data_IF_360243828128
#
_entry.id   IF_360243828128
#
_cell.length_a   1.000
_cell.length_b   1.000
_cell.length_c   1.000
_cell.angle_alpha   90.00
_cell.angle_beta   90.00
_cell.angle_gamma   90.00
#
_symmetry.space_group_name_H-M   'P 1'
#
loop_
_entity.id
_entity.type
_entity.pdbx_description
1 polymer ?
#
# COMPACT_ATOMS: atom_id res chain seq x y z
N UNK A 1 0.47 -20.14 1.99
CA UNK A 1 -0.40 -19.27 1.73
C UNK A 1 -0.59 -18.38 0.75
N UNK A 2 -1.53 -18.26 -0.29
CA UNK A 2 -1.29 -17.00 -1.38
C UNK A 2 -1.30 -15.35 -0.93
N UNK A 3 -1.51 -15.12 0.01
CA UNK A 3 -1.21 -13.96 0.29
C UNK A 3 0.03 -12.71 0.71
N UNK A 4 1.17 -13.77 0.55
CA UNK A 4 2.64 -12.63 -0.32
C UNK A 4 2.92 -13.19 -1.58
N UNK A 5 2.38 -13.91 -2.28
CA UNK A 5 2.41 -14.76 -4.06
C UNK A 5 1.97 -13.62 -4.81
N UNK A 6 2.34 -12.52 -5.02
CA UNK A 6 1.15 -11.56 -5.30
C UNK A 6 1.26 -11.89 -7.28
N UNK A 7 1.84 -12.68 -8.30
CA UNK A 7 2.18 -13.15 -9.12
C UNK A 7 0.92 -14.71 -9.15
N UNK A 8 0.67 -15.38 -8.05
CA UNK A 8 0.13 -16.07 -8.40
C UNK A 8 -1.69 -15.75 -8.09
N UNK A 9 -1.47 -14.64 -7.25
CA UNK A 9 -2.92 -13.71 -7.08
C UNK A 9 -3.41 -13.29 -8.73
N UNK A 10 -2.49 -12.94 -9.13
CA UNK A 10 -2.66 -11.80 -10.31
C UNK A 10 -3.13 -13.25 -11.20
N UNK A 11 -2.10 -14.21 -11.59
CA UNK A 11 -2.79 -14.74 -12.24
C UNK A 11 -4.28 -15.49 -12.11
N UNK A 12 -4.59 -16.07 -11.10
CA UNK A 12 -6.15 -15.98 -10.28
C UNK A 12 -6.93 -14.63 -10.49
N UNK A 13 -6.57 -13.47 -10.62
CA UNK A 13 -7.56 -12.74 -10.75
C UNK A 13 -7.68 -12.31 -12.49
N UNK A 14 -6.96 -12.60 -13.16
CA UNK A 14 -7.16 -12.55 -14.77
C UNK A 14 -7.33 -13.81 -15.57
N UNK A 15 -7.71 -15.12 -14.95
CA UNK A 15 -8.12 -16.07 -15.02
C UNK A 15 -10.17 -16.13 -14.68
N UNK A 16 -10.03 -15.42 -13.65
CA UNK A 16 -11.74 -15.34 -12.94
C UNK A 16 -11.43 -16.29 -11.89
N UNK A 17 -10.44 -16.88 -11.73
CA UNK A 17 -10.40 -18.56 -11.12
C UNK A 17 -10.64 -17.56 -9.31
N UNK A 18 -10.02 -16.84 -8.96
CA UNK A 18 -10.29 -16.77 -7.62
C UNK A 18 -12.23 -16.27 -7.05
N UNK A 19 -12.29 -17.19 -6.42
CA UNK A 19 -13.42 -17.42 -5.56
C UNK A 19 -14.19 -16.11 -4.79
N UNK A 20 -14.99 -16.15 -4.43
CA UNK A 20 -15.50 -15.03 -3.49
C UNK A 20 -15.17 -15.22 -1.98
N UNK A 21 -14.97 -16.30 -1.73
CA UNK A 21 -14.82 -16.80 -0.41
C UNK A 21 -13.17 -16.25 0.05
N UNK A 22 -12.37 -16.30 -1.11
CA UNK A 22 -11.58 -15.96 -0.86
C UNK A 22 -11.21 -14.52 -1.09
N UNK A 23 -11.70 -14.13 -1.74
CA UNK A 23 -11.95 -12.75 -1.85
C UNK A 23 -12.25 -11.93 -0.50
N UNK A 24 -13.70 -12.42 0.35
CA UNK A 24 -14.31 -12.19 1.36
C UNK A 24 -12.54 -12.31 2.60
N UNK A 25 -12.27 -13.18 2.49
CA UNK A 25 -10.81 -12.97 3.37
C UNK A 25 -9.42 -12.39 3.19
N UNK A 26 -9.43 -11.77 2.02
CA UNK A 26 -8.80 -10.63 1.68
C UNK A 26 -9.17 -9.17 2.11
N UNK A 27 -10.73 -8.96 2.30
CA UNK A 27 -11.75 -7.92 3.08
C UNK A 27 -11.08 -7.92 4.62
N UNK A 28 -11.73 -9.39 5.17
CA UNK A 28 -11.83 -9.54 6.33
C UNK A 28 -10.28 -9.05 7.07
N UNK A 29 -8.93 -9.60 6.43
CA UNK A 29 -7.87 -9.03 6.94
C UNK A 29 -7.20 -7.76 6.76
N UNK A 30 -8.28 -7.22 5.67
CA UNK A 30 -7.83 -5.65 5.50
C UNK A 30 -8.35 -4.49 7.03
N UNK A 31 -9.82 -5.44 7.14
CA UNK A 31 -10.42 -4.71 8.40
C UNK A 31 -9.64 -5.12 10.24
N UNK A 32 -9.31 -6.26 9.85
CA UNK A 32 -8.17 -6.56 10.92
C UNK A 32 -7.15 -5.84 11.03
N UNK A 33 -6.43 -5.60 9.78
CA UNK A 33 -5.42 -4.61 9.98
C UNK A 33 -5.82 -3.13 10.69
N UNK A 34 -6.96 -2.59 9.87
CA UNK A 34 -7.27 -1.39 10.34
C UNK A 34 -7.34 -1.30 11.98
N UNK A 35 -8.14 -2.30 12.24
CA UNK A 35 -8.65 -2.60 13.94
C UNK A 35 -7.14 -2.38 14.50
N UNK A 36 -6.34 -2.89 14.11
CA UNK A 36 -4.68 -3.64 14.54
C UNK A 36 -4.17 -1.67 14.68
N UNK A 37 -4.19 -1.35 13.78
CA UNK A 37 -3.77 0.44 13.47
C UNK A 37 -4.83 1.15 13.94
N UNK A 38 -5.72 0.77 14.31
CA UNK A 38 -6.66 1.76 15.22
C UNK A 38 -6.45 1.60 16.49
N UNK A 39 -5.65 0.46 17.20
CA UNK A 39 -5.34 0.44 18.37
C UNK A 39 -4.17 0.14 18.86
N UNK A 40 -3.45 0.80 18.10
CA UNK A 40 -1.91 0.80 18.75
C UNK A 40 -1.80 2.00 18.91
N UNK A 41 -1.02 2.10 20.58
CA UNK A 41 -1.15 3.07 21.15
C UNK A 41 -0.12 4.09 20.73
N UNK A 42 -0.65 5.33 20.05
CA UNK A 42 -0.07 5.92 19.47
C UNK A 42 0.55 7.19 20.76
N UNK A 43 1.86 7.17 20.53
CA UNK A 43 2.27 7.86 21.62
C UNK A 43 1.93 9.64 21.24
N UNK A 44 1.28 9.65 22.65
CA UNK A 44 0.82 11.43 21.93
C UNK A 44 2.05 12.03 22.10
N UNK A 45 2.84 12.13 21.44
CA UNK A 45 4.21 13.24 20.96
C UNK A 45 2.92 14.53 20.10
N UNK A 46 3.32 15.48 20.87
CA UNK A 46 2.55 16.73 20.16
C UNK A 46 2.98 17.07 18.61
N UNK A 47 2.37 16.42 17.88
CA UNK A 47 2.26 16.42 16.42
C UNK A 47 2.32 17.70 15.86
N UNK A 48 2.73 18.40 15.61
CA UNK A 48 2.41 19.77 14.68
C UNK A 48 0.64 19.93 14.17
N UNK A 49 -0.03 20.48 13.97
CA UNK A 49 -1.03 20.60 13.57
C UNK A 49 -1.22 20.44 12.08
N UNK A 50 -0.49 21.52 11.96
CA UNK A 50 -0.13 21.77 10.10
C UNK A 50 0.69 20.34 9.64
N UNK A 51 1.52 19.77 10.29
CA UNK A 51 1.89 18.31 9.83
C UNK A 51 0.46 17.12 9.34
N UNK A 52 -0.25 17.30 10.56
CA UNK A 52 -1.28 16.33 10.81
C UNK A 52 -1.93 16.72 9.36
N UNK A 53 -2.43 17.98 9.27
CA UNK A 53 -3.53 18.17 7.91
C UNK A 53 -2.30 17.69 6.87
N UNK A 54 -1.56 17.71 6.61
CA UNK A 54 -0.70 18.34 5.12
C UNK A 54 -0.52 16.46 4.98
N UNK A 55 -0.56 15.94 6.11
CA UNK A 55 -0.44 13.93 6.09
C UNK A 55 -1.83 13.64 5.49
N UNK A 56 -3.02 14.66 5.87
CA UNK A 56 -4.43 13.78 5.55
C UNK A 56 -4.75 14.19 4.22
N UNK A 57 -4.04 15.80 3.81
CA UNK A 57 -4.50 16.21 2.38
C UNK A 57 -3.60 14.56 1.46
N UNK A 58 -2.57 15.00 1.86
CA UNK A 58 -1.26 13.61 0.92
C UNK A 58 -1.64 12.72 0.59
N UNK A 59 -2.55 11.75 2.13
CA UNK A 59 -3.32 10.90 1.85
C UNK A 59 -4.62 10.65 0.93
N UNK A 60 -5.93 11.62 1.36
CA UNK A 60 -6.64 11.97 0.35
C UNK A 60 -6.51 11.98 -0.74
N UNK A 61 -5.31 12.78 -1.31
CA UNK A 61 -4.95 13.18 -2.59
C UNK A 61 -4.15 11.76 -3.84
N UNK A 62 -3.80 11.13 -2.90
CA UNK A 62 -3.33 9.92 -2.71
C UNK A 62 -4.36 8.33 -3.35
N UNK A 63 -5.04 8.20 -2.35
CA UNK A 63 -6.45 7.59 -2.56
C UNK A 63 -7.11 7.86 -3.69
N UNK A 64 -7.71 9.23 -4.06
CA UNK A 64 -8.47 9.67 -5.14
C UNK A 64 -7.31 9.33 -6.13
N UNK A 65 -6.64 9.58 -6.35
CA UNK A 65 -5.90 9.55 -7.73
C UNK A 65 -5.37 8.12 -7.39
N UNK A 66 -4.80 7.44 -6.98
CA UNK A 66 -4.64 6.07 -7.03
C UNK A 66 -5.73 5.08 -7.37
N UNK A 67 -7.06 5.03 -6.48
CA UNK A 67 -8.30 4.45 -7.06
C UNK A 67 -8.47 5.03 -8.36
N UNK A 68 -8.44 6.09 -8.65
CA UNK A 68 -8.99 6.60 -10.06
C UNK A 68 -7.97 5.67 -11.21
N UNK A 69 -6.67 5.70 -11.05
CA UNK A 69 -5.50 5.03 -11.97
C UNK A 69 -5.79 3.20 -11.94
N UNK A 70 -6.17 3.20 -10.68
CA UNK A 70 -6.72 1.34 -11.03
C UNK A 70 -7.89 0.94 -11.36
N UNK A 71 -8.98 1.67 -11.55
CA UNK A 71 -10.02 1.99 -12.18
C UNK A 71 -9.80 2.53 -13.73
N UNK A 72 -8.92 3.21 -14.24
CA UNK A 72 -9.04 3.27 -15.64
C UNK A 72 -8.22 2.71 -16.11
N UNK A 73 -7.16 1.66 -15.29
CA UNK A 73 -6.22 0.74 -15.73
C UNK A 73 -7.27 -0.27 -15.89
N UNK A 74 -8.73 -0.76 -15.12
CA UNK A 74 -9.24 -2.01 -15.16
C UNK A 74 -10.37 -1.50 -16.56
N UNK A 75 -10.80 -0.58 -16.37
CA UNK A 75 -11.52 -0.21 -17.58
C UNK A 75 -10.91 -0.89 -18.91
N UNK A 76 -9.43 -0.32 -19.23
CA UNK A 76 -8.76 -0.92 -20.32
C UNK A 76 -8.58 -1.92 -20.71
N UNK A 77 -8.53 -2.58 -19.47
CA UNK A 77 -8.61 -4.31 -19.84
C UNK A 77 -9.33 -5.07 -20.12
N UNK A 78 -9.97 -5.72 -19.29
CA UNK A 78 -11.61 -6.61 -19.22
C UNK A 78 -12.58 -6.01 -18.56
N UNK A 79 -12.53 -4.66 -18.18
CA UNK A 79 -13.43 -4.30 -17.27
C UNK A 79 -14.50 -4.55 -16.12
N UNK A 80 -13.89 -6.02 -15.65
CA UNK A 80 -14.22 -7.01 -14.56
C UNK A 80 -13.92 -6.80 -13.18
N UNK A 81 -14.58 -7.25 -12.36
CA UNK A 81 -14.63 -7.63 -10.71
C UNK A 81 -13.17 -6.78 -10.12
N UNK A 82 -13.33 -5.30 -10.35
CA UNK A 82 -13.09 -4.01 -10.36
C UNK A 82 -12.55 -4.54 -8.36
N UNK A 83 -13.59 -3.93 -7.64
CA UNK A 83 -13.58 -4.26 -6.24
C UNK A 83 -13.02 -5.51 -5.85
N UNK A 84 -13.57 -6.57 -6.26
CA UNK A 84 -12.47 -8.11 -6.06
C UNK A 84 -11.14 -8.13 -6.43
N UNK A 85 -10.43 -7.02 -7.25
CA UNK A 85 -9.41 -6.89 -7.68
C UNK A 85 -8.27 -5.78 -6.55
N UNK A 86 -9.23 -5.00 -6.54
CA UNK A 86 -8.62 -3.74 -5.30
C UNK A 86 -8.65 -3.99 -4.43
N UNK A 87 -9.65 -4.89 -4.20
CA UNK A 87 -9.45 -5.39 -2.41
C UNK A 87 -8.39 -6.59 -2.24
N UNK A 88 -8.59 -7.31 -3.22
CA UNK A 88 -7.04 -8.58 -3.02
C UNK A 88 -5.81 -8.20 -3.18
N UNK A 89 -5.90 -6.97 -3.94
CA UNK A 89 -4.32 -7.10 -4.49
C UNK A 89 -4.10 -5.60 -3.56
N UNK A 90 -4.62 -4.84 -3.23
CA UNK A 90 -4.45 -3.64 -2.00
C UNK A 90 -4.01 -4.98 -0.90
N UNK A 91 -4.19 -5.81 -0.40
CA UNK A 91 -3.74 -6.55 0.66
C UNK A 91 -2.53 -6.86 0.74
N UNK A 92 -1.67 -7.81 -0.25
CA UNK A 92 -0.75 -8.11 -0.67
C UNK A 92 0.14 -6.60 -0.94
N UNK A 93 -0.01 -5.51 -1.55
CA UNK A 93 0.76 -4.42 -1.36
C UNK A 93 0.92 -3.81 -0.15
N UNK A 94 -0.51 -3.87 0.58
CA UNK A 94 -0.16 -3.15 2.16
C UNK A 94 0.63 -3.66 2.82
N UNK A 95 0.56 -5.74 2.87
CA UNK A 95 2.06 -6.28 3.22
C UNK A 95 2.97 -5.89 3.05
N UNK A 96 3.47 -6.14 1.75
CA UNK A 96 4.78 -5.72 1.11
C UNK A 96 5.31 -3.93 1.54
N UNK A 97 4.33 -3.20 1.52
CA UNK A 97 4.65 -1.85 1.75
C UNK A 97 4.87 -1.72 3.52
N UNK A 98 4.30 -2.83 4.58
CA UNK A 98 4.64 -2.86 5.74
C UNK A 98 6.03 -3.56 5.94
N UNK A 99 6.45 -4.22 4.95
CA UNK A 99 7.65 -4.74 5.19
C UNK A 99 8.76 -4.00 4.83
N UNK A 100 8.32 -3.01 3.63
CA UNK A 100 9.41 -2.00 2.90
C UNK A 100 9.42 -0.91 4.67
N UNK A 101 8.40 -0.56 5.14
CA UNK A 101 8.11 0.31 6.27
C UNK A 101 9.37 -0.35 7.55
N UNK A 102 9.41 -1.39 7.30
CA UNK A 102 10.13 -2.25 9.25
C UNK A 102 11.53 -2.14 8.58
N UNK A 103 12.12 -2.26 7.46
CA UNK A 103 13.39 -1.87 6.89
C UNK A 103 13.66 -0.83 7.12
N UNK A 104 12.75 0.10 6.45
CA UNK A 104 13.49 1.59 6.29
C UNK A 104 13.54 1.84 7.78
N UNK A 105 12.21 1.74 8.65
CA UNK A 105 12.39 1.88 10.45
C UNK A 105 13.77 1.53 10.91
N UNK A 106 14.06 0.15 11.06
CA UNK A 106 15.08 -0.31 11.15
C UNK A 106 16.79 0.32 10.36
N UNK A 107 16.43 0.94 9.45
CA UNK A 107 17.49 2.00 8.86
C UNK A 107 17.36 3.21 9.40
N UNK A 108 16.46 4.01 9.41
CA UNK A 108 16.70 4.90 10.36
C UNK A 108 16.79 5.28 11.61
N UNK A 109 16.26 4.22 12.67
CA UNK A 109 16.61 4.25 13.68
C UNK A 109 17.87 3.82 13.91
N UNK A 110 18.71 3.18 13.30
CA UNK A 110 20.03 2.87 13.42
C UNK A 110 20.89 3.74 12.89
N UNK A 111 20.69 4.81 12.01
CA UNK A 111 21.30 5.90 11.57
C UNK A 111 21.05 6.84 12.56
N UNK A 112 19.69 7.25 12.98
CA UNK A 112 19.42 8.36 14.62
C UNK A 112 20.38 7.80 15.25
N UNK A 113 20.75 6.65 15.76
CA UNK A 113 21.37 6.37 16.87
C UNK A 113 22.56 6.65 17.05
N UNK A 114 23.35 6.27 16.14
CA UNK A 114 24.98 6.48 15.12
C UNK A 114 25.24 8.01 15.33
N UNK A 115 23.78 8.79 14.65
CA UNK A 115 24.48 10.34 15.06
C UNK A 115 24.09 11.02 16.05
N UNK A 116 23.31 10.75 17.00
CA UNK A 116 23.16 11.09 18.25
C UNK A 116 24.80 10.88 19.17
N UNK A 117 25.38 8.98 19.06
CA UNK A 117 26.46 8.78 19.22
C UNK A 117 27.40 9.91 18.92
N UNK A 118 27.05 10.80 17.58
CA UNK A 118 28.41 11.95 17.41
C UNK A 118 28.05 13.45 17.65
N UNK A 119 26.66 13.33 18.62
CA UNK A 119 26.57 14.84 19.41
C UNK A 119 25.92 15.21 18.24
N UNK A 120 24.98 14.89 17.12
CA UNK A 120 23.73 15.16 16.07
C UNK A 120 22.30 14.94 16.69
N UNK A 121 21.96 15.83 17.01
CA UNK A 121 20.29 15.72 16.85
C UNK A 121 19.41 16.26 16.00
N UNK A 122 18.89 15.57 15.72
CA UNK A 122 17.00 16.30 15.07
C UNK A 122 16.87 17.07 15.41
N UNK A 123 16.03 18.29 14.86
CA UNK A 123 15.68 19.30 15.21
C UNK A 123 13.56 18.69 15.35
N UNK A 124 13.04 19.25 16.08
CA UNK A 124 11.18 18.56 15.89
C UNK A 124 11.26 19.13 14.59
N UNK A 125 11.48 20.40 14.26
CA UNK A 125 10.91 20.65 12.44
C UNK A 125 11.33 19.47 11.44
N UNK A 126 12.64 18.75 11.74
CA UNK A 126 13.31 18.20 10.85
C UNK A 126 12.96 16.86 10.63
N UNK A 127 12.40 16.32 12.22
CA UNK A 127 11.48 14.81 13.23
C UNK A 127 10.33 14.95 11.39
N UNK A 128 10.10 15.89 11.69
CA UNK A 128 8.12 16.59 10.82
C UNK A 128 8.60 16.20 9.84
N UNK A 129 9.19 16.97 8.71
CA UNK A 129 9.75 16.99 7.10
C UNK A 129 10.32 15.51 6.97
N UNK A 130 11.30 14.37 7.35
CA UNK A 130 11.34 13.29 7.77
C UNK A 130 10.40 12.02 7.88
N UNK A 131 9.14 12.70 8.59
CA UNK A 131 8.13 11.79 9.11
C UNK A 131 6.89 11.81 7.62
N UNK A 132 7.12 13.42 7.49
CA UNK A 132 6.52 13.53 5.75
C UNK A 132 6.92 12.50 4.64
N UNK A 133 8.21 12.93 4.55
CA UNK A 133 8.91 11.89 3.33
C UNK A 133 8.79 10.65 3.50
N UNK A 134 9.06 9.97 4.59
CA UNK A 134 8.72 8.77 4.88
C UNK A 134 7.31 8.14 4.53
N UNK A 135 6.73 9.16 4.80
CA UNK A 135 5.11 8.67 4.38
C UNK A 135 4.79 8.83 2.96
N UNK A 136 4.77 9.53 2.14
CA UNK A 136 5.13 9.74 0.91
C UNK A 136 5.77 8.96 -0.21
N UNK A 137 6.96 8.53 0.83
CA UNK A 137 7.61 7.09 0.18
C UNK A 137 7.05 6.02 0.20
N UNK A 138 6.21 6.20 1.65
CA UNK A 138 5.27 4.61 1.79
C UNK A 138 4.05 4.89 0.48
N UNK A 139 3.89 5.48 0.52
CA UNK A 139 2.74 5.76 -0.25
C UNK A 139 2.68 5.53 -1.79
N UNK A 140 4.33 6.18 -2.09
CA UNK A 140 4.71 5.54 -3.52
C UNK A 140 5.25 3.95 -3.76
N UNK A 141 5.62 3.47 -3.07
CA UNK A 141 5.77 1.90 -2.76
C UNK A 141 4.63 1.28 -3.32
N UNK A 142 3.73 1.69 -2.08
CA UNK A 142 2.05 0.89 -2.30
C UNK A 142 1.71 1.14 -3.62
N UNK A 143 1.48 2.88 -4.20
CA UNK A 143 0.69 2.36 -5.28
C UNK A 143 1.57 2.14 -6.40
N UNK A 144 3.26 2.30 -6.75
CA UNK A 144 3.96 1.59 -7.53
C UNK A 144 3.64 -0.01 -7.54
N UNK A 145 3.46 -0.82 -6.36
CA UNK A 145 3.35 -2.36 -6.34
C UNK A 145 1.53 -2.57 -6.97
N UNK A 146 0.69 -1.73 -6.52
CA UNK A 146 -0.84 -1.99 -6.96
C UNK A 146 -1.29 -1.69 -8.33
N UNK A 147 -0.59 -0.21 -8.71
CA UNK A 147 -0.92 -0.46 -9.89
C UNK A 147 -0.12 -1.16 -11.07
N UNK A 148 1.30 -1.59 -10.62
CA UNK A 148 1.78 -2.81 -11.35
C UNK A 148 1.44 -3.98 -11.74
N UNK A 149 0.65 -4.61 -10.55
CA UNK A 149 -0.27 -5.22 -10.65
C UNK A 149 -1.67 -5.68 -11.20
N UNK A 150 -2.21 -4.40 -11.28
CA UNK A 150 -2.97 -4.58 -11.91
C UNK A 150 -2.87 -4.28 -13.88
N UNK A 151 -2.10 -3.52 -14.12
CA UNK A 151 -1.28 -3.45 -15.38
C UNK A 151 -0.59 -4.82 -15.88
N UNK A 152 -0.10 -5.74 -15.14
CA UNK A 152 0.14 -7.28 -15.50
C UNK A 152 -1.44 -8.03 -15.59
N UNK A 153 -1.98 -7.89 -14.78
CA UNK A 153 -3.89 -8.73 -14.57
C UNK A 153 -3.95 -8.50 -16.52
N UNK A 154 -3.99 -7.37 -16.79
CA UNK A 154 -4.29 -6.86 -18.31
C UNK A 154 -3.81 -7.26 -19.31
N UNK A 155 -2.27 -7.00 -19.38
CA UNK A 155 -1.79 -8.08 -20.38
C UNK A 155 -1.56 -9.73 -20.34
N UNK A 156 -1.70 -9.90 -18.70
CA UNK A 156 -2.42 -11.54 -19.03
C UNK A 156 -3.54 -12.00 -19.61
N UNK A 157 -4.88 -11.12 -19.19
CA UNK A 157 -6.21 -11.45 -19.89
C UNK A 157 -5.80 -11.06 -21.90
N UNK A 158 -5.03 -9.79 -22.27
CA UNK A 158 -5.65 -9.39 -23.16
C UNK A 158 -4.06 -10.36 -24.43
N UNK A 159 -3.78 -11.48 -23.32
CA UNK A 159 -3.22 -12.50 -24.14
C UNK A 159 -3.42 -13.80 -24.45
N UNK A 160 -5.02 -14.09 -23.62
CA UNK A 160 -5.73 -15.04 -23.63
C UNK A 160 -6.32 -15.79 -25.02
N UNK A 161 -6.60 -16.47 -25.73
CA UNK A 161 -6.85 -16.35 -26.63
C UNK A 161 -8.87 -16.54 -25.97
N UNK A 162 -9.68 -15.59 -27.78
CA UNK A 162 -10.83 -15.30 -27.37
C UNK A 162 -11.56 -16.82 -27.32
N UNK A 163 -12.35 -16.91 -26.10
CA UNK A 163 -13.28 -18.59 -26.33
C UNK A 163 -14.13 -17.78 -27.94
N UNK A 164 -13.66 -19.30 -28.73
CA UNK A 164 -14.54 -19.00 -30.18
C UNK A 164 -16.38 -19.23 -29.74
#
# INVERSE_FOLDING_TARGET
MIWFKIKRLEKLLAHGELSDFIAFKYFLAHLLLLALLYNFPANSVDVPVWSLYLKLIVALTAISWGMGKTFEINQNGDGKDYLKRVISLSLVASLKTIVAFFILAAFIATATLLAAKMGFYLTDFWNQILSLFIHLLLIGIYYKILLSSFSRINTAVSKQPKPL
#
